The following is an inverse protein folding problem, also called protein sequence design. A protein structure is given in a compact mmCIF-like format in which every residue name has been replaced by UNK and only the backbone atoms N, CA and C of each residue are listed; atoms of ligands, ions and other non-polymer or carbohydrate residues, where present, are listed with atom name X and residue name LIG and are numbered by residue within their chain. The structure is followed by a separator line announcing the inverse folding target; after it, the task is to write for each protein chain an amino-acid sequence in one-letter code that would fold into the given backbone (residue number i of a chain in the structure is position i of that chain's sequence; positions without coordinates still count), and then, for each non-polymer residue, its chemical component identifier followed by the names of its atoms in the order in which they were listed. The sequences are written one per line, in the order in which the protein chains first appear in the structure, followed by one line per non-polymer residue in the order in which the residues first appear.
data_IF_477642529581
#
_entry.id   IF_477642529581
#
_cell.length_a   1.000
_cell.length_b   1.000
_cell.length_c   1.000
_cell.angle_alpha   90.00
_cell.angle_beta   90.00
_cell.angle_gamma   90.00
#
_symmetry.space_group_name_H-M   'P 1'
#
loop_
_entity.id
_entity.type
_entity.pdbx_description
1 polymer ?
#
# COMPACT_ATOMS: atom_id res chain seq x y z
N UNK A 1 15.98 -31.29 -33.82
CA UNK A 1 14.41 -30.90 -32.94
C UNK A 1 14.99 -30.26 -31.26
N UNK A 2 15.76 -30.73 -30.94
CA UNK A 2 16.58 -29.93 -29.70
C UNK A 2 16.79 -28.94 -29.49
N UNK A 3 17.79 -28.83 -30.65
CA UNK A 3 18.40 -26.89 -30.65
C UNK A 3 17.22 -25.67 -30.91
N UNK A 4 16.44 -26.24 -31.17
CA UNK A 4 15.33 -25.32 -31.59
C UNK A 4 14.17 -25.55 -30.58
N UNK A 5 14.14 -26.29 -30.39
CA UNK A 5 12.96 -26.39 -28.70
C UNK A 5 13.56 -25.28 -27.64
N UNK A 6 15.19 -25.67 -27.01
CA UNK A 6 16.15 -25.32 -26.22
C UNK A 6 15.85 -23.35 -26.52
N UNK A 7 16.16 -22.98 -27.61
CA UNK A 7 15.98 -21.48 -28.05
C UNK A 7 14.62 -21.27 -28.34
N UNK A 8 13.54 -21.65 -28.43
CA UNK A 8 12.41 -21.15 -28.23
C UNK A 8 12.14 -21.11 -26.98
N UNK A 9 11.97 -21.94 -26.21
CA UNK A 9 12.30 -22.00 -24.09
C UNK A 9 12.81 -20.50 -23.72
N UNK A 10 14.25 -19.96 -24.81
CA UNK A 10 15.44 -19.15 -24.36
C UNK A 10 14.53 -17.79 -24.60
N UNK A 11 13.68 -17.66 -25.76
CA UNK A 11 13.10 -16.54 -26.34
C UNK A 11 11.88 -16.39 -25.12
N UNK A 12 11.19 -17.53 -25.11
CA UNK A 12 9.67 -17.53 -24.05
C UNK A 12 10.67 -16.92 -22.75
N UNK A 13 11.42 -17.27 -21.88
CA UNK A 13 11.88 -17.08 -20.98
C UNK A 13 12.47 -15.11 -20.89
N UNK A 14 13.23 -14.84 -21.65
CA UNK A 14 13.62 -13.32 -22.00
C UNK A 14 12.27 -12.73 -22.38
N UNK A 15 11.28 -13.03 -23.04
CA UNK A 15 10.19 -12.51 -23.53
C UNK A 15 8.96 -12.65 -22.22
N UNK A 16 8.83 -13.50 -20.86
CA UNK A 16 8.29 -13.04 -19.72
C UNK A 16 9.27 -12.01 -18.28
N UNK A 17 10.56 -12.10 -18.80
CA UNK A 17 11.46 -11.34 -17.88
C UNK A 17 11.12 -9.85 -18.60
N UNK A 18 11.26 -9.40 -19.87
CA UNK A 18 10.52 -8.53 -20.33
C UNK A 18 9.18 -7.71 -20.30
N UNK A 19 8.44 -8.74 -20.01
CA UNK A 19 6.70 -8.56 -19.56
C UNK A 19 6.92 -7.57 -18.20
N UNK A 20 7.74 -8.67 -17.10
CA UNK A 20 7.81 -8.28 -15.71
C UNK A 20 8.44 -7.57 -15.47
N UNK A 21 9.39 -7.04 -16.73
CA UNK A 21 10.35 -5.93 -15.94
C UNK A 21 9.44 -4.31 -16.53
N UNK A 22 8.38 -4.78 -17.62
CA UNK A 22 7.86 -3.81 -18.32
C UNK A 22 6.61 -3.47 -17.17
N UNK A 23 5.76 -4.59 -16.59
CA UNK A 23 4.32 -4.26 -15.40
C UNK A 23 5.70 -3.18 -14.51
N UNK A 24 6.69 -3.80 -14.04
CA UNK A 24 7.19 -3.50 -12.68
C UNK A 24 7.46 -1.81 -12.87
N UNK A 25 8.08 -1.43 -13.98
CA UNK A 25 8.12 0.04 -14.56
C UNK A 25 7.24 0.86 -14.14
N UNK A 26 5.74 0.42 -14.75
CA UNK A 26 4.57 0.73 -15.13
C UNK A 26 4.03 1.03 -14.09
N UNK A 27 3.71 -0.32 -12.89
CA UNK A 27 3.59 -0.22 -11.30
C UNK A 27 4.53 0.90 -10.82
N UNK A 28 5.56 1.31 -10.86
CA UNK A 28 6.43 2.38 -10.14
C UNK A 28 5.97 3.58 -10.48
N UNK A 29 5.67 3.54 -11.48
CA UNK A 29 5.39 5.06 -12.46
C UNK A 29 4.02 5.49 -11.99
N UNK A 30 3.43 4.54 -12.12
CA UNK A 30 2.37 4.21 -11.26
C UNK A 30 1.96 5.05 -9.65
N UNK A 31 2.61 4.01 -8.99
CA UNK A 31 2.73 4.84 -7.32
C UNK A 31 3.51 5.93 -7.55
N UNK A 32 4.49 6.42 -8.39
CA UNK A 32 4.88 7.91 -8.04
C UNK A 32 4.55 8.68 -8.48
N UNK A 33 3.31 8.67 -9.56
CA UNK A 33 2.23 9.55 -10.11
C UNK A 33 1.24 10.08 -8.74
N UNK A 34 1.07 8.24 -8.29
CA UNK A 34 -0.85 8.74 -7.64
C UNK A 34 0.16 9.47 -6.24
N UNK A 35 1.57 8.71 -5.92
CA UNK A 35 1.72 9.46 -4.29
C UNK A 35 2.65 11.09 -4.14
N UNK A 36 2.23 11.29 -5.43
CA UNK A 36 2.49 12.91 -5.97
C UNK A 36 0.59 13.56 -6.08
N UNK A 37 -0.26 12.82 -6.12
CA UNK A 37 -1.32 13.46 -6.53
C UNK A 37 -1.63 14.25 -3.84
N UNK A 38 -2.62 14.83 -4.30
CA UNK A 38 -3.14 14.85 -2.63
C UNK A 38 -4.06 13.94 -2.63
N UNK A 39 -3.68 13.34 -1.60
CA UNK A 39 -4.27 11.66 -0.88
C UNK A 39 -6.10 11.88 -0.65
N UNK A 40 -6.49 10.76 -0.98
CA UNK A 40 -7.92 11.31 -0.81
C UNK A 40 -8.92 11.51 0.31
N UNK A 41 -7.89 10.45 1.47
CA UNK A 41 -8.04 11.06 2.71
C UNK A 41 -8.90 12.15 2.47
N UNK A 42 -9.94 12.79 3.59
CA UNK A 42 -10.40 14.28 4.00
C UNK A 42 -9.85 14.48 5.16
N UNK A 43 -9.10 13.75 5.78
CA UNK A 43 -8.24 13.93 7.09
C UNK A 43 -6.77 14.18 6.83
N UNK A 44 -6.52 13.83 5.25
CA UNK A 44 -4.87 14.23 4.65
C UNK A 44 -4.91 16.01 4.83
N UNK A 45 -6.07 16.73 4.32
CA UNK A 45 -6.17 18.09 3.90
C UNK A 45 -5.41 18.56 2.79
N UNK A 46 -5.15 17.63 2.03
CA UNK A 46 -4.69 18.07 0.74
C UNK A 46 -2.99 17.87 0.41
N UNK A 47 -2.36 17.16 1.64
CA UNK A 47 -1.78 16.51 1.88
C UNK A 47 -1.20 15.54 0.80
N UNK A 48 0.12 15.40 -0.18
CA UNK A 48 0.51 14.39 -0.90
C UNK A 48 1.12 12.98 -0.03
N UNK A 49 0.77 11.67 -0.64
CA UNK A 49 1.39 10.70 0.37
C UNK A 49 2.62 10.66 0.50
N UNK A 50 3.40 11.23 -0.28
CA UNK A 50 5.28 11.63 -0.14
C UNK A 50 5.43 12.33 0.71
N UNK A 51 4.81 13.40 1.01
CA UNK A 51 4.69 14.35 2.32
C UNK A 51 4.45 13.90 2.93
N UNK A 52 3.38 12.85 3.40
CA UNK A 52 2.74 12.16 4.40
C UNK A 52 4.38 11.15 4.86
N UNK A 53 4.51 10.25 3.87
CA UNK A 53 5.32 9.08 4.35
C UNK A 53 6.58 10.05 4.83
N UNK A 54 7.44 11.08 4.24
CA UNK A 54 8.30 11.41 4.76
C UNK A 54 8.48 12.33 6.73
N UNK A 55 7.08 12.90 6.22
CA UNK A 55 6.72 13.24 7.71
C UNK A 55 6.62 12.20 8.72
N UNK A 56 5.97 10.97 8.41
CA UNK A 56 5.90 10.49 9.36
C UNK A 56 7.30 9.26 9.57
N UNK A 57 8.04 9.20 8.75
CA UNK A 57 9.14 8.62 8.93
C UNK A 57 10.68 9.56 9.64
N UNK A 58 9.83 10.75 9.66
CA UNK A 58 10.70 12.12 10.23
C UNK A 58 10.19 12.20 11.98
N UNK A 59 8.75 11.82 11.97
CA UNK A 59 8.52 11.39 13.56
C UNK A 59 8.71 10.37 14.17
N UNK A 60 8.82 9.30 13.76
CA UNK A 60 9.18 7.83 13.86
C UNK A 60 10.80 8.16 14.51
N UNK A 61 11.90 8.57 13.37
CA UNK A 61 12.86 8.43 13.65
C UNK A 61 13.11 8.99 15.19
N UNK A 62 12.69 10.00 15.73
CA UNK A 62 12.65 10.71 17.45
C UNK A 62 12.37 9.56 18.05
N UNK A 63 11.60 8.62 17.84
CA UNK A 63 10.84 7.37 19.05
C UNK A 63 12.01 6.75 19.74
N UNK A 64 12.12 5.99 20.87
CA UNK A 64 13.19 4.74 21.36
C UNK A 64 12.89 3.73 20.07
N UNK A 65 14.34 3.00 19.90
CA UNK A 65 14.41 2.09 18.50
C UNK A 65 13.66 1.01 18.99
N UNK A 66 12.77 1.00 19.94
CA UNK A 66 11.66 -0.36 20.02
C UNK A 66 10.77 0.03 19.12
N UNK A 67 10.18 1.48 19.29
CA UNK A 67 9.05 1.86 18.89
C UNK A 67 9.40 2.10 17.42
N UNK A 68 10.87 2.48 17.10
CA UNK A 68 10.85 2.39 15.41
C UNK A 68 10.56 0.68 15.07
N UNK A 69 10.96 -0.09 15.31
CA UNK A 69 11.29 -1.08 14.62
C UNK A 69 9.54 -1.50 14.56
N UNK A 70 8.73 -1.15 15.76
CA UNK A 70 7.69 -1.77 15.70
C UNK A 70 6.76 -1.00 14.14
N UNK A 71 6.90 0.54 14.20
CA UNK A 71 6.17 0.69 13.33
C UNK A 71 6.83 0.65 11.78
N UNK A 72 7.95 0.16 12.03
CA UNK A 72 8.29 -0.14 10.30
C UNK A 72 8.02 -1.39 10.40
N UNK A 73 7.77 -2.30 11.27
CA UNK A 73 7.89 -3.88 11.08
C UNK A 73 6.31 -3.88 10.78
N UNK A 74 5.23 -3.12 11.29
CA UNK A 74 4.36 -3.03 10.80
C UNK A 74 3.51 -2.58 9.40
N UNK A 75 3.78 -1.29 9.44
CA UNK A 75 3.88 -0.97 8.15
C UNK A 75 4.42 -1.47 6.90
N UNK A 76 5.66 -2.31 7.05
CA UNK A 76 6.47 -3.23 6.12
C UNK A 76 5.20 -4.01 5.92
N UNK A 77 4.82 -4.63 6.74
CA UNK A 77 3.92 -6.03 6.54
C UNK A 77 2.21 -5.43 5.95
N UNK A 78 1.74 -4.64 6.69
CA UNK A 78 0.88 -4.11 6.30
C UNK A 78 0.39 -3.56 4.90
N UNK A 79 0.92 -2.76 4.69
CA UNK A 79 0.85 -1.65 3.34
C UNK A 79 0.87 -2.22 2.17
N UNK A 80 1.80 -3.81 2.05
CA UNK A 80 2.08 -4.49 0.89
C UNK A 80 0.61 -5.16 1.17
N UNK A 81 0.21 -6.18 2.02
CA UNK A 81 -0.74 -6.86 2.31
C UNK A 81 -2.23 -6.42 2.44
N UNK A 82 -2.81 -5.30 2.94
CA UNK A 82 -3.51 -5.38 3.39
C UNK A 82 -4.69 -4.91 1.86
N UNK A 83 -4.14 -3.56 1.34
CA UNK A 83 -4.47 -3.13 0.10
C UNK A 83 -4.19 -4.29 -0.76
N UNK A 84 -3.51 -5.25 -1.38
CA UNK A 84 -3.62 -6.53 -2.24
C UNK A 84 -4.51 -7.13 -1.65
N UNK A 85 -5.06 -7.64 -0.33
CA UNK A 85 -5.90 -9.03 -0.22
C UNK A 85 -7.66 -8.00 -0.35
N UNK A 86 -7.43 -6.44 -0.16
CA UNK A 86 -8.87 -6.19 0.25
C UNK A 86 -9.20 -5.83 -1.12
N UNK A 87 -8.18 -5.27 -1.97
CA UNK A 87 -8.52 -5.36 -3.82
C UNK A 87 -8.69 -6.18 -4.52
N UNK A 88 -8.09 -7.76 -3.94
CA UNK A 88 -8.17 -9.31 -4.36
C UNK A 88 -10.37 -9.83 -3.90
N UNK A 89 -10.35 -9.17 -2.54
CA UNK A 89 -11.30 -9.60 -2.44
C UNK A 89 -12.85 -9.23 -2.78
N UNK A 90 -12.56 -7.36 -3.33
CA UNK A 90 -13.36 -6.19 -3.86
C UNK A 90 -13.63 -7.39 -5.40
N UNK A 91 -12.55 -7.45 -6.40
CA UNK A 91 -12.85 -7.67 -7.17
C UNK A 91 -13.26 -9.24 -7.39
N UNK A 92 -13.30 -10.12 -6.22
CA UNK A 92 -13.60 -11.77 -6.55
C UNK A 92 -14.72 -11.62 -4.66
N UNK A 93 -15.42 -11.11 -4.96
CA UNK A 93 -16.42 -11.29 -3.59
C UNK A 93 -17.25 -12.48 -3.23
N UNK A 94 -16.95 -13.59 -4.36
CA UNK A 94 -17.23 -15.13 -3.81
C UNK A 94 -16.71 -15.67 -3.54
N UNK A 95 -15.16 -15.43 -3.66
CA UNK A 95 -14.13 -15.96 -3.44
C UNK A 95 -13.97 -16.78 -2.05
N UNK A 96 -13.00 -17.88 -1.61
CA UNK A 96 -13.01 -19.10 -0.59
C UNK A 96 -12.15 -17.90 0.62
N UNK A 97 -11.36 -16.59 0.07
CA UNK A 97 -10.56 -15.68 0.94
C UNK A 97 -11.78 -14.54 1.40
N UNK A 98 -12.84 -14.38 0.66
CA UNK A 98 -13.46 -13.33 1.21
C UNK A 98 -14.20 -13.67 2.21
N UNK A 99 -15.47 -14.93 1.85
CA UNK A 99 -15.91 -15.67 2.95
C UNK A 99 -14.93 -15.80 4.11
N UNK A 100 -13.72 -15.95 3.97
CA UNK A 100 -13.08 -16.12 5.23
C UNK A 100 -12.01 -14.97 5.67
N UNK A 101 -12.38 -13.78 4.94
CA UNK A 101 -12.27 -12.19 5.77
C UNK A 101 -13.22 -11.80 6.65
N UNK A 102 -12.46 -11.33 7.58
CA UNK A 102 -13.56 -10.19 8.67
C UNK A 102 -14.04 -9.15 7.79
N UNK A 103 -15.43 -9.18 8.34
CA UNK A 103 -15.93 -7.79 7.58
C UNK A 103 -15.04 -6.08 8.05
N UNK A 104 -14.77 -5.86 7.12
CA UNK A 104 -14.44 -4.60 7.41
C UNK A 104 -14.47 -3.52 6.82
N UNK A 105 -14.84 -2.29 7.20
CA UNK A 105 -15.79 -1.71 6.46
C UNK A 105 -14.77 -0.97 5.25
N UNK A 106 -13.28 -0.64 5.33
CA UNK A 106 -12.40 -0.54 4.35
C UNK A 106 -12.50 -1.53 3.22
N UNK A 107 -12.55 -2.45 3.04
CA UNK A 107 -13.38 -3.90 2.16
C UNK A 107 -14.67 -2.98 1.03
N UNK A 108 -13.66 -2.82 -0.20
CA UNK A 108 -14.69 -2.58 -1.61
C UNK A 108 -15.60 -3.83 -1.49
N UNK A 109 -16.79 -3.15 -2.08
CA UNK A 109 -17.57 -4.32 -2.31
C UNK A 109 -17.54 -4.21 -3.51
N UNK A 110 -17.63 -5.70 -4.62
CA UNK A 110 -18.16 -5.83 -5.85
C UNK A 110 -17.32 -4.77 -7.06
N UNK A 111 -16.22 -4.67 -7.35
CA UNK A 111 -15.74 -3.81 -8.12
C UNK A 111 -14.76 -4.40 -9.14
N UNK A 112 -14.90 -3.61 -10.49
CA UNK A 112 -14.39 -4.42 -11.89
C UNK A 112 -13.19 -4.59 -11.62
N UNK A 113 -12.31 -4.82 -12.47
CA UNK A 113 -10.70 -4.75 -12.64
C UNK A 113 -10.39 -3.56 -13.17
N UNK A 114 -11.02 -2.52 -13.71
CA UNK A 114 -10.55 -1.31 -14.70
C UNK A 114 -10.61 -0.58 -12.96
N UNK A 115 -11.29 -1.09 -11.99
CA UNK A 115 -11.00 0.10 -10.76
C UNK A 115 -9.94 -0.40 -9.90
N UNK A 116 -9.72 -1.33 -10.01
CA UNK A 116 -8.84 -2.34 -8.93
C UNK A 116 -7.29 -1.12 -8.74
N UNK A 117 -7.18 -0.62 -10.01
CA UNK A 117 -5.57 0.18 -9.20
C UNK A 117 -6.10 1.80 -8.90
N UNK A 118 -6.94 1.92 -8.80
CA UNK A 118 -7.78 2.99 -7.86
C UNK A 118 -7.99 2.82 -6.77
N UNK A 119 -8.83 1.74 -6.42
CA UNK A 119 -9.23 0.76 -5.33
C UNK A 119 -7.66 0.90 -4.40
N UNK A 120 -7.12 0.09 -5.39
CA UNK A 120 -5.60 -0.43 -4.53
C UNK A 120 -5.12 0.79 -3.87
N UNK A 121 -4.84 1.72 -4.85
CA UNK A 121 -4.43 2.75 -4.50
C UNK A 121 -4.32 3.78 -3.01
N UNK A 122 -6.13 3.73 -3.33
CA UNK A 122 -6.89 4.62 -1.99
C UNK A 122 -6.70 3.99 -0.89
N UNK A 123 -6.69 2.11 -0.75
CA UNK A 123 -6.26 1.44 0.22
C UNK A 123 -4.93 1.99 0.94
N UNK A 124 -4.06 1.72 -0.23
CA UNK A 124 -2.40 1.92 0.18
C UNK A 124 -2.97 2.94 1.24
N UNK A 125 -3.25 4.54 1.02
CA UNK A 125 -3.22 5.57 1.68
C UNK A 125 -4.25 5.38 3.12
N UNK A 126 -5.17 4.66 3.20
CA UNK A 126 -5.87 4.49 3.94
C UNK A 126 -5.44 3.53 5.00
N UNK A 127 -4.86 2.40 5.08
CA UNK A 127 -3.87 1.38 5.57
C UNK A 127 -2.65 2.49 6.03
N UNK A 128 -1.90 2.58 4.97
CA UNK A 128 -0.62 3.81 5.21
C UNK A 128 -1.27 4.79 6.52
N UNK A 129 -2.45 5.72 6.76
CA UNK A 129 -2.71 6.51 7.47
C UNK A 129 -3.38 5.38 8.80
N UNK A 130 -3.88 4.63 9.06
CA UNK A 130 -4.01 3.62 10.27
C UNK A 130 -2.87 3.43 10.91
N UNK A 131 -2.18 2.82 10.11
CA UNK A 131 -0.55 2.10 10.22
C UNK A 131 0.14 3.12 10.79
N UNK A 132 -0.19 4.58 10.91
CA UNK A 132 0.97 5.40 11.38
C UNK A 132 0.06 6.71 12.32
N UNK A 133 -1.08 7.16 12.28
CA UNK A 133 -1.57 8.09 12.36
C UNK A 133 -2.74 7.67 13.67
N UNK A 134 -3.29 6.69 13.29
CA UNK A 134 -4.58 5.50 14.59
C UNK A 134 -3.48 5.25 15.48
N UNK A 135 -3.90 5.55 16.60
CA UNK A 135 -3.54 5.05 17.72
C UNK A 135 -4.53 3.70 18.00
N UNK A 136 -4.50 2.36 18.04
CA UNK A 136 -5.14 1.77 18.23
C UNK A 136 -4.96 1.08 19.84
N UNK A 137 -3.72 1.48 20.64
CA UNK A 137 -3.52 1.22 21.77
C UNK A 137 -2.74 2.15 22.52
N UNK A 138 -3.43 3.62 22.54
CA UNK A 138 -3.02 4.62 23.57
C UNK A 138 -2.25 4.54 24.82
N UNK A 139 -2.51 3.56 25.47
CA UNK A 139 -2.55 3.45 26.99
C UNK A 139 -1.74 2.78 26.98
N UNK A 140 -0.86 1.60 26.12
CA UNK A 140 -0.13 0.38 26.26
C UNK A 140 1.47 0.49 26.25
N UNK A 141 1.61 1.58 25.26
CA UNK A 141 2.92 2.07 24.68
C UNK A 141 2.80 2.95 24.83
N UNK A 142 2.19 4.18 26.07
CA UNK A 142 2.06 5.93 25.56
C UNK A 142 3.40 6.51 24.85
N UNK A 143 4.97 6.11 25.02
CA UNK A 143 6.03 6.23 24.56
C UNK A 143 6.26 5.87 22.73
N UNK A 144 5.56 5.09 22.48
CA UNK A 144 5.41 4.80 21.00
C UNK A 144 4.15 5.87 20.06
N UNK A 145 3.73 6.55 20.94
CA UNK A 145 2.32 7.06 20.34
C UNK A 145 3.00 8.22 19.29
N UNK A 146 2.73 8.47 18.22
CA UNK A 146 3.20 9.85 17.13
C UNK A 146 2.56 10.69 17.14
N UNK A 147 2.88 11.75 17.14
CA UNK A 147 1.95 12.91 16.57
C UNK A 147 1.10 12.87 16.24
N UNK A 148 0.30 13.60 16.00
CA UNK A 148 -0.49 13.82 14.90
C UNK A 148 -0.02 14.57 13.35
N UNK A 149 0.00 14.18 12.23
CA UNK A 149 0.78 14.99 11.40
C UNK A 149 0.22 16.36 11.29
N UNK A 150 1.47 16.91 10.93
CA UNK A 150 1.60 18.09 10.40
C UNK A 150 0.45 18.64 8.82
N UNK A 151 -0.81 19.01 9.38
CA UNK A 151 -1.50 19.18 8.00
C UNK A 151 -1.17 21.04 7.30
N UNK A 152 -0.46 20.86 6.47
CA UNK A 152 -0.36 21.97 6.04
C UNK A 152 -1.03 23.05 4.70
N UNK A 153 -1.98 24.02 5.49
CA UNK A 153 -2.52 24.62 4.54
C UNK A 153 -1.95 24.45 3.50
N UNK A 154 -3.00 24.02 2.34
CA UNK A 154 -2.10 24.13 0.99
C UNK A 154 -2.37 25.85 0.27
N UNK A 155 -1.35 26.64 0.47
CA UNK A 155 -1.84 28.05 -0.07
C UNK A 155 -1.52 27.79 -1.39
#
# INVERSE_FOLDING_TARGET
MIRSVLSALGIFIRLILALVLIAGVVFVAFVGYKGSQPMQLASADGMTYWQFVRERISAIRELPAKCQQMHFTSFAIAVPLYPALYTYVGINPDSYIARHTQSDPSIPEDISWADAPDTWWRLVEDVSWEAWVTQHLPSVMPECNLPAPSLSPVS
#
